data_IF_432046506553
#
_entry.id   IF_432046506553
#
_cell.length_a   1.000
_cell.length_b   1.000
_cell.length_c   1.000
_cell.angle_alpha   90.00
_cell.angle_beta   90.00
_cell.angle_gamma   90.00
#
_symmetry.space_group_name_H-M   'P 1'
#
loop_
_entity.id
_entity.type
_entity.pdbx_description
1 polymer ?
#
# COMPACT_ATOMS: atom_id res chain seq x y z
N UNK A 1 -14.00 0.89 -10.59
CA UNK A 1 -15.24 2.68 -10.40
C UNK A 1 -15.28 3.27 -11.18
N UNK A 2 -14.03 4.12 -11.14
CA UNK A 2 -13.62 5.06 -11.90
C UNK A 2 -13.71 5.50 -13.35
N UNK A 3 -12.65 4.30 -13.65
CA UNK A 3 -12.30 4.35 -15.25
C UNK A 3 -13.61 3.81 -15.52
N UNK A 4 -14.42 3.18 -14.94
CA UNK A 4 -16.26 2.98 -15.68
C UNK A 4 -17.29 3.82 -15.89
N UNK A 5 -17.33 5.15 -14.80
CA UNK A 5 -17.97 6.00 -14.54
C UNK A 5 -16.99 6.94 -15.94
N UNK A 6 -15.93 6.62 -16.09
CA UNK A 6 -15.25 7.88 -17.60
C UNK A 6 -15.40 7.09 -18.75
N UNK A 7 -16.23 6.29 -18.60
CA UNK A 7 -16.66 5.10 -20.44
C UNK A 7 -15.06 4.27 -20.32
N UNK A 8 -14.08 4.41 -19.97
CA UNK A 8 -12.50 3.82 -20.03
C UNK A 8 -13.44 2.57 -19.96
N UNK A 9 -12.36 1.58 -20.65
CA UNK A 9 -12.38 -0.06 -20.65
C UNK A 9 -11.30 -0.49 -19.98
N UNK A 10 -10.74 -0.32 -18.24
CA UNK A 10 -10.08 -1.26 -17.91
C UNK A 10 -9.78 -2.42 -18.26
N UNK A 11 -8.56 -3.19 -18.34
CA UNK A 11 -7.87 -4.38 -17.98
C UNK A 11 -7.26 -5.17 -17.27
N UNK A 12 -7.76 -5.53 -16.54
CA UNK A 12 -7.05 -5.80 -15.17
C UNK A 12 -6.07 -7.18 -15.40
N UNK A 13 -5.21 -7.47 -15.20
CA UNK A 13 -4.52 -8.95 -14.46
C UNK A 13 -4.24 -9.13 -13.33
N UNK A 14 -4.86 -10.16 -12.13
CA UNK A 14 -4.79 -10.95 -11.46
C UNK A 14 -4.36 -11.89 -11.00
N UNK A 15 -3.70 -12.13 -9.92
CA UNK A 15 -3.19 -13.33 -9.33
C UNK A 15 -4.21 -14.15 -9.10
N UNK A 16 -4.03 -15.99 -9.33
CA UNK A 16 -5.20 -16.69 -8.79
C UNK A 16 -5.59 -16.26 -7.27
N UNK A 17 -4.52 -16.05 -6.57
CA UNK A 17 -5.01 -15.43 -5.15
C UNK A 17 -5.58 -14.10 -4.47
N UNK A 18 -5.97 -13.66 -5.75
CA UNK A 18 -6.54 -12.18 -5.55
C UNK A 18 -7.54 -12.76 -5.03
N UNK A 19 -8.84 -11.81 -3.70
CA UNK A 19 -9.56 -12.13 -3.36
C UNK A 19 -10.86 -12.11 -4.37
N UNK A 20 -11.83 -13.47 -4.48
CA UNK A 20 -13.16 -12.80 -5.12
C UNK A 20 -13.99 -12.09 -4.92
N UNK A 21 -13.54 -10.69 -4.08
CA UNK A 21 -14.33 -9.59 -3.89
C UNK A 21 -14.10 -9.07 -4.88
N UNK A 22 -12.29 -8.53 -5.05
CA UNK A 22 -11.95 -7.65 -5.81
C UNK A 22 -12.27 -7.88 -6.96
N UNK A 23 -12.42 -9.86 -7.57
CA UNK A 23 -12.45 -10.18 -8.95
C UNK A 23 -13.54 -9.40 -9.27
N UNK A 24 -14.62 -9.76 -8.30
CA UNK A 24 -16.21 -9.50 -8.69
C UNK A 24 -16.77 -7.84 -8.92
N UNK A 25 -16.04 -7.01 -7.82
CA UNK A 25 -16.07 -5.86 -8.12
C UNK A 25 -15.46 -4.96 -9.54
N UNK A 26 -14.18 -5.56 -9.81
CA UNK A 26 -13.78 -5.52 -11.19
C UNK A 26 -14.68 -5.74 -12.26
N UNK A 27 -15.49 -6.94 -12.38
CA UNK A 27 -16.55 -6.77 -13.67
C UNK A 27 -17.77 -6.32 -13.32
N UNK A 28 -18.12 -6.24 -12.03
CA UNK A 28 -19.40 -5.21 -11.66
C UNK A 28 -19.24 -4.26 -12.17
N UNK A 29 -17.85 -3.62 -12.44
CA UNK A 29 -17.97 -1.89 -12.44
C UNK A 29 -17.48 -1.93 -14.28
N UNK A 30 -17.87 -3.14 -14.67
CA UNK A 30 -17.53 -2.87 -16.32
C UNK A 30 -16.11 -3.28 -16.64
N UNK A 31 -14.93 -3.61 -15.65
CA UNK A 31 -13.84 -4.00 -16.50
C UNK A 31 -13.43 -5.37 -16.77
N UNK A 32 -12.49 -5.37 -18.04
CA UNK A 32 -12.30 -7.02 -18.09
C UNK A 32 -10.99 -7.01 -17.41
N UNK A 33 -11.06 -8.79 -16.94
CA UNK A 33 -10.09 -9.02 -16.24
C UNK A 33 -9.09 -10.68 -17.02
N UNK A 34 -8.20 -10.90 -16.44
CA UNK A 34 -7.60 -11.62 -16.91
C UNK A 34 -6.80 -12.19 -15.41
N UNK A 35 -7.11 -13.43 -15.34
CA UNK A 35 -6.73 -14.59 -13.89
C UNK A 35 -5.25 -15.20 -14.84
N UNK A 36 -4.28 -14.67 -13.87
CA UNK A 36 -2.87 -15.44 -14.20
C UNK A 36 -2.40 -16.15 -13.15
N UNK A 37 -2.45 -17.26 -13.08
CA UNK A 37 -1.35 -18.51 -11.99
C UNK A 37 -0.46 -17.62 -11.31
N UNK A 38 -0.20 -18.25 -10.19
CA UNK A 38 0.74 -17.78 -9.25
C UNK A 38 0.42 -16.52 -8.68
N UNK A 39 1.49 -15.60 -8.33
CA UNK A 39 1.35 -14.70 -7.06
C UNK A 39 1.68 -12.91 -8.01
N UNK A 40 1.80 -11.95 -6.97
CA UNK A 40 1.92 -10.60 -7.80
C UNK A 40 2.81 -10.49 -9.24
N UNK A 41 3.89 -11.18 -8.77
CA UNK A 41 4.73 -11.00 -9.96
C UNK A 41 4.55 -11.49 -10.95
N UNK A 42 4.03 -12.65 -11.18
CA UNK A 42 3.49 -13.07 -12.29
C UNK A 42 2.46 -12.71 -13.28
N UNK A 43 1.76 -11.89 -12.24
CA UNK A 43 0.80 -10.68 -13.09
C UNK A 43 1.00 -9.91 -13.32
N UNK A 44 2.23 -9.03 -13.39
CA UNK A 44 2.81 -8.24 -13.60
C UNK A 44 3.85 -8.24 -14.72
N UNK A 45 4.57 -9.52 -15.03
CA UNK A 45 4.89 -9.97 -16.21
C UNK A 45 3.94 -10.70 -16.90
N UNK A 46 2.64 -10.68 -16.67
CA UNK A 46 2.01 -11.31 -17.96
C UNK A 46 1.22 -9.78 -18.26
N UNK A 47 1.13 -8.82 -17.63
CA UNK A 47 0.77 -7.37 -18.53
C UNK A 47 1.80 -7.17 -19.37
N UNK A 48 3.56 -7.17 -19.27
CA UNK A 48 4.37 -6.84 -20.46
C UNK A 48 4.63 -7.59 -21.32
N UNK A 49 3.85 -8.95 -21.24
CA UNK A 49 3.92 -9.64 -21.89
C UNK A 49 2.58 -9.88 -22.91
N UNK A 50 1.59 -8.88 -22.34
CA UNK A 50 0.30 -9.27 -23.53
C UNK A 50 -0.51 -8.02 -23.01
N UNK A 51 0.17 -7.24 -23.22
CA UNK A 51 -0.35 -5.78 -22.64
C UNK A 51 -0.25 -5.00 -24.24
N UNK A 52 -1.23 -4.80 -25.12
CA UNK A 52 -1.72 -4.46 -26.65
C UNK A 52 -0.80 -2.82 -26.50
N UNK A 53 -0.51 -2.40 -27.41
CA UNK A 53 -0.37 -1.07 -27.44
C UNK A 53 -1.18 0.21 -27.56
N UNK A 54 -2.30 -0.50 -27.61
CA UNK A 54 -3.72 0.61 -27.57
C UNK A 54 -4.05 0.68 -25.89
N UNK A 55 -3.54 -0.28 -24.64
CA UNK A 55 -3.80 0.43 -23.26
C UNK A 55 -2.60 1.30 -22.71
N UNK A 56 -2.85 2.24 -21.85
CA UNK A 56 -1.96 2.28 -20.74
C UNK A 56 -1.78 1.68 -19.99
N UNK A 57 -0.53 1.45 -19.82
CA UNK A 57 0.21 0.42 -18.31
C UNK A 57 -0.16 1.88 -17.13
N UNK A 58 -1.20 1.05 -15.85
CA UNK A 58 -1.23 1.94 -14.41
C UNK A 58 -1.02 1.10 -13.71
N UNK A 59 -0.33 0.00 -14.14
CA UNK A 59 0.46 -0.72 -12.86
C UNK A 59 1.10 -0.33 -11.90
N UNK A 60 1.68 -0.58 -10.41
CA UNK A 60 2.69 0.41 -10.00
C UNK A 60 3.71 1.01 -10.30
N UNK A 61 4.07 2.25 -9.94
CA UNK A 61 5.08 3.07 -10.67
C UNK A 61 5.39 2.60 -12.65
N UNK A 62 4.49 2.42 -13.30
CA UNK A 62 4.49 2.51 -14.73
C UNK A 62 4.09 3.84 -14.99
N UNK A 63 3.47 4.85 -14.18
CA UNK A 63 2.89 6.05 -14.35
C UNK A 63 3.04 7.21 -13.27
N UNK A 64 3.44 8.27 -13.37
CA UNK A 64 3.52 9.03 -11.96
C UNK A 64 1.83 9.57 -11.71
N UNK A 65 1.05 9.36 -12.55
CA UNK A 65 -0.59 9.88 -12.25
C UNK A 65 -0.81 8.77 -11.28
N UNK A 66 -1.00 8.03 -11.12
CA UNK A 66 -1.29 7.34 -9.62
C UNK A 66 -0.94 7.66 -8.52
N UNK A 67 0.68 8.35 -8.05
CA UNK A 67 1.06 9.09 -7.08
C UNK A 67 -0.14 10.34 -7.10
N UNK A 68 -0.03 11.07 -7.83
CA UNK A 68 -0.81 11.86 -8.11
C UNK A 68 -2.47 11.41 -7.37
N UNK A 69 -2.90 10.81 -7.90
CA UNK A 69 -3.83 9.86 -6.93
C UNK A 69 -3.97 9.71 -5.81
N UNK A 70 -2.97 8.83 -5.63
CA UNK A 70 -2.44 8.44 -3.54
C UNK A 70 -2.20 9.46 -3.09
N UNK A 71 -1.70 10.86 -3.60
CA UNK A 71 -1.66 11.67 -2.45
C UNK A 71 -2.72 12.47 -1.86
N UNK A 72 -3.87 12.64 -2.70
CA UNK A 72 -4.98 12.78 -1.98
C UNK A 72 -5.87 12.56 -0.82
N UNK A 73 -5.21 11.51 -0.39
CA UNK A 73 -5.36 10.54 0.91
C UNK A 73 -4.71 11.91 1.95
N UNK A 74 -3.68 11.69 1.98
CA UNK A 74 -3.00 13.41 3.19
C UNK A 74 -4.17 14.36 3.06
N UNK A 75 -5.00 14.96 1.75
CA UNK A 75 -5.90 15.88 1.65
C UNK A 75 -6.77 15.96 2.83
N UNK A 76 -7.46 14.23 2.22
CA UNK A 76 -8.56 13.74 3.18
C UNK A 76 -8.43 13.85 4.20
N UNK A 77 -7.20 13.50 4.52
CA UNK A 77 -6.85 13.02 6.60
C UNK A 77 -6.60 14.16 7.09
N UNK A 78 -5.85 15.29 6.44
CA UNK A 78 -6.27 16.71 7.36
C UNK A 78 -7.13 17.73 7.03
N UNK A 79 -7.98 17.58 6.16
CA UNK A 79 -9.66 17.81 5.81
C UNK A 79 -10.46 17.65 6.92
N UNK A 80 -10.22 16.30 7.29
CA UNK A 80 -11.10 15.43 7.86
C UNK A 80 -11.05 15.82 10.06
N UNK A 81 -9.24 15.44 9.80
CA UNK A 81 -9.09 16.02 11.14
C UNK A 81 -9.22 17.42 11.57
N UNK A 82 -9.01 17.99 10.43
CA UNK A 82 -8.99 19.76 10.45
C UNK A 82 -7.24 20.10 10.75
N UNK A 83 -6.31 19.01 11.12
CA UNK A 83 -4.74 19.00 11.14
C UNK A 83 -4.05 17.92 10.80
N UNK A 84 -2.96 18.11 11.36
CA UNK A 84 -1.81 17.08 10.32
C UNK A 84 -1.65 16.25 11.31
N UNK A 85 -1.69 14.78 11.16
CA UNK A 85 -1.72 14.04 12.85
C UNK A 85 -0.26 13.88 12.85
N UNK A 86 0.56 13.28 13.79
CA UNK A 86 2.08 13.17 13.97
C UNK A 86 2.55 12.39 13.20
N UNK A 87 2.09 10.99 13.12
CA UNK A 87 2.13 9.66 12.83
C UNK A 87 0.76 9.14 11.81
N UNK A 88 1.53 8.91 10.45
CA UNK A 88 0.75 8.14 9.77
C UNK A 88 1.39 6.48 9.37
N UNK A 89 0.36 5.67 10.16
CA UNK A 89 0.41 3.96 9.12
C UNK A 89 0.26 3.55 8.00
N UNK A 90 0.80 2.98 6.96
CA UNK A 90 0.60 3.28 5.82
C UNK A 90 1.10 1.14 5.36
N UNK A 91 -0.27 0.42 5.02
CA UNK A 91 0.37 -0.43 4.70
C UNK A 91 1.12 -0.22 2.85
N UNK A 92 2.24 -1.49 3.28
CA UNK A 92 2.68 -1.29 1.93
C UNK A 92 3.37 -2.42 1.57
N UNK A 93 2.56 -2.58 0.21
CA UNK A 93 3.49 -3.30 -1.13
C UNK A 93 4.43 -2.94 -1.82
N UNK A 94 3.82 -2.45 -3.18
CA UNK A 94 4.64 -1.98 -3.94
C UNK A 94 5.35 -0.72 -3.50
N UNK A 95 5.06 0.03 -2.69
CA UNK A 95 5.50 1.03 -2.37
C UNK A 95 4.75 2.50 -2.55
N UNK A 96 3.88 2.03 -3.41
CA UNK A 96 2.78 3.06 -4.23
C UNK A 96 1.98 4.30 -3.19
N UNK A 97 1.50 3.66 -1.86
CA UNK A 97 0.83 4.75 -1.50
C UNK A 97 1.85 5.28 -0.37
N UNK A 98 2.22 4.58 -0.03
CA UNK A 98 3.43 5.48 1.43
C UNK A 98 3.93 6.38 0.35
N UNK A 99 4.53 6.40 -1.02
CA UNK A 99 5.36 7.49 -1.47
C UNK A 99 3.93 8.41 -1.88
N UNK A 100 3.11 8.04 -2.31
CA UNK A 100 1.73 9.14 -2.39
C UNK A 100 1.42 9.79 -0.71
N UNK A 101 0.76 9.34 0.13
CA UNK A 101 0.78 9.79 1.65
C UNK A 101 1.95 10.98 1.15
N UNK A 102 2.98 10.84 1.39
CA UNK A 102 4.25 11.07 2.07
C UNK A 102 4.54 12.56 0.98
N UNK A 103 4.07 11.88 -0.53
CA UNK A 103 4.40 13.68 -1.22
C UNK A 103 2.87 14.53 -1.09
N UNK A 104 1.84 14.08 -0.87
CA UNK A 104 0.47 14.69 -0.25
C UNK A 104 0.94 15.62 0.61
N UNK A 105 1.64 14.89 2.06
CA UNK A 105 1.85 15.69 3.02
C UNK A 105 2.79 16.50 3.07
N UNK A 106 4.15 16.51 2.29
CA UNK A 106 5.20 17.43 1.64
C UNK A 106 4.57 18.36 1.16
N UNK A 107 3.46 18.56 -0.31
CA UNK A 107 2.70 19.36 -0.59
C UNK A 107 1.73 20.41 0.61
N UNK A 108 1.29 19.52 1.27
CA UNK A 108 0.48 21.03 2.25
C UNK A 108 1.01 21.47 2.93
N UNK A 109 2.93 21.26 3.09
CA UNK A 109 3.73 21.69 4.04
C UNK A 109 4.41 22.94 3.44
N UNK A 110 4.21 22.40 1.93
CA UNK A 110 5.49 23.57 1.33
C UNK A 110 4.31 24.59 0.73
N UNK A 111 2.64 24.64 0.55
CA UNK A 111 1.59 25.78 0.31
C UNK A 111 0.89 26.52 1.91
N UNK A 112 1.81 26.25 2.88
CA UNK A 112 1.62 26.35 4.92
C UNK A 112 -0.02 26.06 4.77
N UNK A 113 -0.78 25.04 3.99
CA UNK A 113 -1.38 24.29 4.84
C UNK A 113 -1.58 23.17 6.15
N UNK A 114 -0.44 23.28 6.51
CA UNK A 114 -0.22 21.86 7.67
C UNK A 114 1.55 22.57 8.21
N UNK A 115 2.42 22.95 9.23
CA UNK A 115 3.35 22.84 10.44
C UNK A 115 4.40 22.07 9.51
N UNK A 116 3.78 20.91 9.45
CA UNK A 116 4.95 19.64 9.24
C UNK A 116 4.74 18.49 8.46
N UNK A 117 5.24 18.02 8.44
CA UNK A 117 5.18 16.18 7.53
C UNK A 117 4.98 15.72 8.54
N UNK A 118 3.75 14.81 8.72
CA UNK A 118 3.74 13.52 10.04
C UNK A 118 4.83 12.63 9.66
N UNK A 119 5.45 11.94 10.55
CA UNK A 119 6.12 10.72 10.64
C UNK A 119 5.38 9.79 9.79
N UNK A 120 6.09 8.82 8.40
CA UNK A 120 5.52 7.92 7.92
C UNK A 120 5.72 6.81 8.53
N UNK A 121 4.93 5.47 8.61
CA UNK A 121 5.47 4.29 9.16
C UNK A 121 5.24 3.41 8.41
N UNK A 122 6.10 2.81 6.83
CA UNK A 122 5.50 2.02 6.27
C UNK A 122 5.53 0.70 6.95
N UNK A 123 4.41 -0.34 7.05
CA UNK A 123 4.23 -1.80 7.66
C UNK A 123 3.72 -2.38 6.64
N UNK A 124 4.18 -3.89 6.75
CA UNK A 124 4.84 -4.58 5.98
C UNK A 124 4.55 -6.25 6.66
N UNK A 125 3.54 -7.26 6.06
CA UNK A 125 3.27 -8.46 6.59
C UNK A 125 5.02 -9.13 7.15
N UNK A 126 5.13 -9.83 8.18
CA UNK A 126 7.11 -10.17 8.37
C UNK A 126 6.91 -11.44 7.38
N UNK A 127 6.41 -12.05 6.58
CA UNK A 127 6.20 -12.89 5.84
C UNK A 127 6.68 -12.17 4.51
N UNK A 128 6.57 -11.21 4.06
CA UNK A 128 7.55 -10.44 2.74
C UNK A 128 7.61 -9.14 3.25
N UNK A 129 8.18 -8.39 3.63
CA UNK A 129 8.93 -7.12 4.64
C UNK A 129 9.73 -6.67 4.14
N UNK A 130 10.34 -6.61 2.51
CA UNK A 130 11.45 -6.19 1.50
C UNK A 130 11.53 -4.38 2.28
N UNK A 131 11.10 -3.62 2.80
CA UNK A 131 11.09 -2.11 2.85
C UNK A 131 11.54 -2.06 4.17
N UNK A 132 10.76 -3.15 5.17
CA UNK A 132 11.13 -2.93 6.36
C UNK A 132 12.42 -3.29 6.78
N UNK A 133 12.87 -4.49 6.21
CA UNK A 133 13.96 -5.29 6.51
C UNK A 133 15.68 -4.19 5.84
N UNK A 134 15.47 -3.30 4.61
CA UNK A 134 16.16 -2.49 4.19
C UNK A 134 16.31 -1.34 4.64
N UNK A 135 15.36 -0.68 5.70
CA UNK A 135 15.13 0.41 6.66
C UNK A 135 15.84 -0.13 7.85
N UNK A 136 15.70 -1.00 8.15
CA UNK A 136 16.43 -1.83 9.86
C UNK A 136 17.74 -1.76 9.20
N UNK A 137 18.32 -2.04 8.25
CA UNK A 137 19.28 -2.34 7.08
C UNK A 137 20.12 -0.87 7.23
N UNK A 138 19.72 0.15 7.05
CA UNK A 138 20.14 1.70 6.73
C UNK A 138 20.46 1.20 5.05
N UNK A 139 19.56 0.62 4.67
CA UNK A 139 20.18 0.78 2.63
C UNK A 139 18.61 1.37 2.38
N UNK A 140 19.22 1.86 0.86
CA UNK A 140 18.48 2.98 0.22
C UNK A 140 17.46 2.03 -0.94
N UNK A 141 17.53 1.14 -1.03
CA UNK A 141 17.16 0.10 -1.84
C UNK A 141 17.16 -1.09 -1.28
N UNK A 142 15.75 -1.64 -1.48
CA UNK A 142 15.46 -3.28 -0.48
C UNK A 142 15.79 -4.49 -1.41
N UNK A 143 16.33 -5.33 -0.95
CA UNK A 143 16.49 -6.81 -1.39
C UNK A 143 15.14 -7.64 -1.93
N UNK A 144 15.38 -8.49 -2.94
CA UNK A 144 14.10 -9.07 -3.42
C UNK A 144 13.74 -10.14 -2.13
N UNK A 145 12.73 -10.18 -1.73
CA UNK A 145 12.20 -11.25 -0.83
C UNK A 145 12.35 -12.53 -1.54
N UNK A 146 12.98 -13.87 -1.08
CA UNK A 146 12.92 -14.91 -1.54
C UNK A 146 11.93 -16.07 -1.46
N UNK A 147 11.01 -15.60 -0.32
CA UNK A 147 10.29 -16.79 0.15
C UNK A 147 8.79 -15.68 0.60
N UNK A 148 8.36 -15.22 -0.23
CA UNK A 148 7.35 -14.43 0.58
C UNK A 148 6.28 -15.53 0.66
N UNK A 149 5.41 -15.49 2.09
CA UNK A 149 4.55 -16.32 2.63
C UNK A 149 4.01 -15.52 3.77
N UNK A 150 2.63 -15.54 3.60
CA UNK A 150 1.62 -14.37 4.27
C UNK A 150 0.36 -14.38 4.13
N UNK A 151 -0.38 -13.84 5.02
CA UNK A 151 -2.09 -13.66 4.91
C UNK A 151 -2.28 -12.65 4.23
N UNK A 152 -1.54 -11.10 3.88
CA UNK A 152 -2.00 -10.46 3.30
C UNK A 152 -1.59 -10.59 2.20
N UNK A 153 -2.30 -10.89 0.93
CA UNK A 153 -1.86 -11.24 -0.32
C UNK A 153 -1.80 -10.24 -0.99
N UNK A 154 -2.79 -9.01 -0.65
CA UNK A 154 -2.23 -7.83 -1.30
C UNK A 154 -0.79 -6.87 -1.17
N UNK A 155 -0.38 -7.23 0.19
CA UNK A 155 0.53 -6.77 0.87
C UNK A 155 2.10 -7.59 0.03
N UNK A 156 1.70 -8.76 -0.90
CA UNK A 156 2.60 -10.19 -0.81
C UNK A 156 3.76 -9.43 -2.25
N UNK A 157 4.21 -8.59 -2.19
CA UNK A 157 5.46 -7.75 -3.01
C UNK A 157 6.63 -8.10 -2.84
N UNK A 158 7.23 -8.87 -3.28
CA UNK A 158 8.62 -9.62 -3.17
C UNK A 158 9.53 -8.33 -3.41
N UNK A 159 9.38 -7.92 -4.85
CA UNK A 159 10.28 -6.86 -5.12
C UNK A 159 9.22 -5.97 -5.58
N UNK A 160 9.23 -4.48 -4.43
CA UNK A 160 8.90 -3.59 -4.53
C UNK A 160 8.65 -2.43 -5.67
N UNK A 161 8.10 -2.16 -6.63
CA UNK A 161 8.56 -1.51 -7.88
C UNK A 161 9.15 -0.07 -7.34
N UNK A 162 8.36 0.32 -5.97
CA UNK A 162 8.54 1.49 -5.62
C UNK A 162 9.45 1.72 -4.59
N UNK A 163 10.13 0.67 -4.24
CA UNK A 163 10.85 0.12 -2.69
C UNK A 163 11.76 1.30 -2.15
N UNK A 164 12.45 1.59 -3.46
CA UNK A 164 13.10 2.73 -3.17
C UNK A 164 12.56 4.29 -2.72
N UNK A 165 11.35 4.59 -3.10
CA UNK A 165 10.75 5.67 -2.86
C UNK A 165 10.02 5.82 -1.77
N UNK A 166 9.83 3.98 -1.29
CA UNK A 166 9.10 4.07 0.10
C UNK A 166 10.15 4.51 1.05
N UNK A 167 11.33 3.79 1.30
CA UNK A 167 12.16 4.14 1.73
C UNK A 167 12.67 5.28 2.36
N UNK A 168 12.99 6.32 1.11
CA UNK A 168 13.06 7.89 0.67
C UNK A 168 11.76 8.45 1.64
N UNK A 169 10.50 8.37 1.71
CA UNK A 169 9.56 8.93 2.05
C UNK A 169 9.55 8.39 3.83
N UNK A 170 9.71 7.01 3.83
CA UNK A 170 9.92 6.65 5.53
C UNK A 170 10.96 7.48 6.43
N UNK A 171 12.44 8.03 5.75
CA UNK A 171 13.55 8.09 6.38
C UNK A 171 13.29 9.83 6.33
N UNK A 172 13.14 10.03 5.00
CA UNK A 172 12.59 12.03 5.01
C UNK A 172 11.86 12.20 5.93
N UNK A 173 10.76 11.28 6.35
CA UNK A 173 9.66 11.99 7.07
C UNK A 173 10.13 12.02 8.61
N UNK A 174 11.48 11.24 8.68
CA UNK A 174 11.72 11.00 10.11
C UNK A 174 10.85 9.76 10.65
N UNK A 175 10.13 8.80 10.15
CA UNK A 175 9.52 7.28 10.37
C UNK A 175 10.35 6.12 10.26
N UNK A 176 9.65 5.72 10.17
CA UNK A 176 10.18 3.77 10.44
C UNK A 176 9.72 2.94 9.46
N UNK A 177 9.46 1.69 9.44
CA UNK A 177 9.29 0.74 8.44
C UNK A 177 9.57 -0.33 9.79
N UNK A 178 8.36 -0.84 9.98
CA UNK A 178 8.01 -2.11 10.71
C UNK A 178 7.36 -3.68 9.90
N UNK A 179 8.08 -4.54 10.33
CA UNK A 179 7.36 -6.04 10.09
C UNK A 179 6.31 -6.53 10.88
N UNK A 180 5.51 -6.66 10.51
CA UNK A 180 4.30 -7.58 11.55
C UNK A 180 3.43 -8.80 11.06
N UNK A 181 3.94 -9.48 12.80
CA UNK A 181 2.92 -10.90 11.98
C UNK A 181 2.22 -11.10 12.06
N UNK A 182 1.42 -12.05 11.24
CA UNK A 182 0.62 -13.07 10.44
C UNK A 182 -0.72 -12.86 11.93
N UNK A 183 -0.38 -13.68 12.89
CA UNK A 183 -1.40 -13.87 14.34
C UNK A 183 -1.20 -12.74 14.47
N UNK A 184 -0.64 -11.38 14.95
CA UNK A 184 -0.98 -10.09 14.92
C UNK A 184 -1.94 -9.33 14.50
N UNK A 185 -1.36 -9.36 12.82
CA UNK A 185 -2.84 -9.04 12.10
C UNK A 185 -4.22 -9.49 12.10
N UNK A 186 -3.94 -10.71 12.67
CA UNK A 186 -5.21 -11.88 12.82
C UNK A 186 -6.12 -11.45 14.23
N UNK A 187 -5.29 -11.07 15.30
CA UNK A 187 -5.43 -10.57 16.44
C UNK A 187 -6.15 -9.12 16.88
N UNK A 188 -5.51 -8.39 15.89
CA UNK A 188 -5.98 -7.16 15.78
C UNK A 188 -7.08 -6.78 14.89
N UNK A 189 -7.61 -8.10 13.75
CA UNK A 189 -8.64 -8.30 13.14
C UNK A 189 -10.22 -8.72 13.59
N UNK A 190 -9.63 -9.12 15.02
CA UNK A 190 -10.41 -9.45 15.80
C UNK A 190 -10.93 -8.46 17.08
N UNK A 191 -9.97 -8.09 17.46
CA UNK A 191 -10.13 -6.80 18.11
C UNK A 191 -11.18 -5.43 17.45
N UNK A 192 -10.98 -4.92 15.61
CA UNK A 192 -11.23 -4.38 15.14
C UNK A 192 -12.82 -4.92 15.41
N UNK A 193 -13.19 -5.87 14.60
CA UNK A 193 -14.87 -6.36 14.43
C UNK A 193 -15.31 -6.17 15.98
N UNK A 194 -14.60 -6.69 17.05
CA UNK A 194 -15.72 -6.99 18.32
C UNK A 194 -15.96 -5.44 18.85
N UNK A 195 -15.33 -3.93 18.65
CA UNK A 195 -14.71 -3.33 19.28
C UNK A 195 -15.65 -2.21 18.03
N UNK A 196 -15.25 -2.51 16.59
CA UNK A 196 -16.24 -1.31 16.05
C UNK A 196 -17.29 -2.15 14.79
N UNK A 197 -17.67 -2.77 15.16
CA UNK A 197 -18.19 -4.04 14.40
C UNK A 197 -17.98 -3.83 12.82
N UNK A 198 -17.03 -3.48 12.45
CA UNK A 198 -16.17 -3.54 11.12
C UNK A 198 -15.79 -4.51 10.62
N UNK A 199 -15.99 -5.14 9.44
CA UNK A 199 -15.12 -6.25 8.94
C UNK A 199 -13.94 -5.19 8.11
N UNK A 200 -12.71 -5.68 8.33
CA UNK A 200 -11.42 -4.96 7.54
C UNK A 200 -10.88 -6.30 6.72
N UNK A 201 -10.02 -5.95 5.54
CA UNK A 201 -9.40 -7.23 5.57
C UNK A 201 -7.99 -6.71 5.79
N UNK A 202 -6.85 -8.04 5.75
CA UNK A 202 -6.13 -8.37 6.44
C UNK A 202 -4.87 -6.99 6.17
N UNK A 203 -5.13 -6.41 5.10
CA UNK A 203 -4.05 -5.48 4.80
C UNK A 203 -4.23 -3.82 5.79
N UNK A 204 -5.77 -3.82 5.92
CA UNK A 204 -5.97 -2.81 7.13
C UNK A 204 -5.23 -2.83 8.43
N UNK A 205 -5.81 -4.30 8.66
CA UNK A 205 -5.36 -4.98 10.32
C UNK A 205 -3.96 -4.55 10.78
N UNK A 206 -3.45 -4.84 9.70
CA UNK A 206 -1.31 -4.65 9.84
C UNK A 206 -1.24 -2.93 10.43
N UNK A 207 -2.29 -2.59 9.75
CA UNK A 207 -1.80 -0.70 10.36
C UNK A 207 -2.29 -1.03 11.85
N UNK A 208 -3.32 -1.67 12.24
CA UNK A 208 -3.75 -1.23 13.43
C UNK A 208 -2.92 -2.05 14.60
N UNK A 209 -2.16 -3.46 14.36
CA UNK A 209 -0.91 -3.86 15.04
C UNK A 209 0.17 -3.10 15.50
N UNK A 210 0.08 -2.18 14.64
CA UNK A 210 1.52 -1.29 14.79
C UNK A 210 1.31 -0.29 15.43
N UNK A 211 -0.07 0.68 15.61
CA UNK A 211 -0.72 1.60 16.78
C UNK A 211 -1.07 0.82 18.06
N UNK A 212 -1.38 -0.34 17.95
CA UNK A 212 -0.99 -1.00 19.29
C UNK A 212 -0.15 -1.13 20.08
N UNK A 213 0.75 -1.33 19.05
CA UNK A 213 2.40 -1.52 19.58
C UNK A 213 2.85 0.24 20.45
N UNK A 214 2.35 1.26 19.89
CA UNK A 214 2.65 2.50 20.19
C UNK A 214 2.48 2.89 21.17
N UNK A 215 1.03 2.53 21.53
CA UNK A 215 0.49 2.74 23.03
C UNK A 215 1.08 2.10 23.68
N UNK A 216 2.13 1.27 24.06
CA UNK A 216 2.94 0.55 24.97
C UNK A 216 4.26 0.60 24.97
N UNK A 217 4.80 1.65 24.41
CA UNK A 217 6.36 1.89 23.97
C UNK A 217 6.85 3.23 23.42
N UNK A 218 7.48 4.20 23.51
CA UNK A 218 8.14 4.96 22.95
C UNK A 218 8.73 4.38 21.68
N UNK A 219 7.98 4.82 20.29
CA UNK A 219 8.71 4.66 19.14
C UNK A 219 10.12 5.80 19.05
#
# INVERSE_FOLDING_TARGET
ADAGRAELRPYAFVPSRCPFSCKSMTNVHGGDMRVVGGRYPDAVAAVDDQLETTYTDLTAFATPYRHEGTKTVAFEVVADLGAAPDVVVVPTGSGEVVTGVYKGFTELTRVGAIDAVPRVVAAQPSGCAPVAAAVERGLTEPEPWSTPDTICGELEVPDPAGGRAAIEAVTESGGTAVAVDDDDILASGVAVAQNEVIGMGATALAKKSVVGRANGRPL
#
